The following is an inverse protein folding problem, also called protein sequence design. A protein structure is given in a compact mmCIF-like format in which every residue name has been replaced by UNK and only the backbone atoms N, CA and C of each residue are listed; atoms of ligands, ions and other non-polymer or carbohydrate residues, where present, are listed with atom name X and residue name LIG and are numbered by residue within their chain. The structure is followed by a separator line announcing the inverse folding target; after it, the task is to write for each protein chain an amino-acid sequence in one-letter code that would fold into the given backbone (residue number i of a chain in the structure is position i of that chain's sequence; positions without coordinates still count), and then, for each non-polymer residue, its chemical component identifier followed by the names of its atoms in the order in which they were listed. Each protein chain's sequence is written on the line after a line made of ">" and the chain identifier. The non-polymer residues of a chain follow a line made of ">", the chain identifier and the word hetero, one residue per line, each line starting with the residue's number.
data_IF_566664608237
#
_entry.id   IF_566664608237
#
_cell.length_a   1.000
_cell.length_b   1.000
_cell.length_c   1.000
_cell.angle_alpha   90.00
_cell.angle_beta   90.00
_cell.angle_gamma   90.00
#
_symmetry.space_group_name_H-M   'P 1'
#
loop_
_entity.id
_entity.type
_entity.pdbx_description
1 polymer ?
#
# COMPACT_ATOMS: atom_id res chain seq x y z
N UNK A 1 -10.52 -13.48 2.90
CA UNK A 1 -8.69 -12.80 2.96
C UNK A 1 -8.16 -13.42 1.42
N UNK A 2 -7.67 -12.79 1.17
CA UNK A 2 -7.66 -12.79 -1.04
C UNK A 2 -6.38 -13.10 -0.50
N UNK A 3 -5.34 -13.96 -1.87
CA UNK A 3 -3.97 -14.12 -2.06
C UNK A 3 -3.38 -13.22 -3.46
N UNK A 4 -2.46 -12.44 -2.86
CA UNK A 4 -2.38 -11.55 -4.01
C UNK A 4 -0.63 -11.57 -4.06
N UNK A 5 0.06 -12.19 -5.33
CA UNK A 5 1.12 -12.00 -5.94
C UNK A 5 1.13 -10.17 -6.21
N UNK A 6 2.47 -10.21 -5.56
CA UNK A 6 3.08 -8.40 -5.60
C UNK A 6 4.58 -8.77 -6.01
N UNK A 7 5.21 -7.71 -6.63
CA UNK A 7 6.58 -7.31 -6.58
C UNK A 7 6.73 -6.76 -5.60
N UNK A 8 7.58 -7.20 -4.39
CA UNK A 8 8.44 -5.83 -3.52
C UNK A 8 9.29 -5.30 -3.77
N UNK A 9 9.60 -4.26 -3.17
CA UNK A 9 10.68 -3.13 -3.29
C UNK A 9 12.01 -4.17 -3.53
N UNK A 10 12.32 -5.03 -3.32
CA UNK A 10 13.87 -5.87 -4.21
C UNK A 10 13.39 -6.06 -6.07
N UNK A 11 12.07 -6.58 -6.33
CA UNK A 11 11.92 -6.62 -7.35
C UNK A 11 11.56 -8.35 -7.27
N UNK A 12 11.25 -8.78 -5.76
CA UNK A 12 11.24 -10.20 -5.84
C UNK A 12 9.44 -10.56 -5.98
N UNK A 13 9.24 -11.47 -6.13
CA UNK A 13 7.53 -11.82 -6.38
C UNK A 13 7.53 -12.28 -4.51
N UNK A 14 6.04 -12.14 -4.60
CA UNK A 14 5.73 -12.16 -3.10
C UNK A 14 4.58 -12.31 -2.43
N UNK A 15 3.78 -13.06 -1.80
CA UNK A 15 3.04 -13.30 -1.75
C UNK A 15 2.09 -12.73 -0.91
N UNK A 16 1.29 -11.71 -0.95
CA UNK A 16 0.06 -11.00 0.36
C UNK A 16 -0.92 -12.07 0.74
N UNK A 17 -1.21 -12.12 1.93
CA UNK A 17 -2.71 -12.17 2.12
C UNK A 17 -3.28 -11.44 2.78
N UNK A 18 -4.53 -10.32 2.24
CA UNK A 18 -4.96 -9.62 2.72
C UNK A 18 -6.43 -8.96 1.73
N UNK A 19 -6.83 -7.87 1.81
CA UNK A 19 -7.85 -7.34 1.69
C UNK A 19 -8.05 -6.25 0.41
N UNK A 20 -8.87 -6.39 -0.74
CA UNK A 20 -8.16 -5.09 -2.15
C UNK A 20 -8.89 -4.01 -1.24
N UNK A 21 -8.50 -2.34 -1.35
CA UNK A 21 -9.09 -1.71 -0.62
C UNK A 21 -8.97 -0.62 -1.55
N UNK A 22 -10.23 0.55 -1.68
CA UNK A 22 -10.40 1.11 -2.91
C UNK A 22 -10.16 2.40 -2.32
N UNK A 23 -9.64 3.47 -2.33
CA UNK A 23 -9.40 4.44 -2.15
C UNK A 23 -9.94 6.00 -3.11
N UNK A 24 -10.78 6.93 -2.61
CA UNK A 24 -11.38 7.69 -3.31
C UNK A 24 -10.20 8.81 -4.22
N UNK A 25 -10.62 9.00 -5.58
CA UNK A 25 -9.58 9.68 -6.64
C UNK A 25 -8.12 8.79 -6.31
N UNK A 26 -8.19 8.11 -6.49
CA UNK A 26 -7.12 6.92 -6.72
C UNK A 26 -7.39 5.80 -6.77
N UNK A 27 -8.60 5.49 -7.80
CA UNK A 27 -9.36 4.41 -7.91
C UNK A 27 -8.25 3.28 -9.09
N UNK A 28 -7.56 4.04 -9.84
CA UNK A 28 -6.75 3.39 -10.76
C UNK A 28 -5.75 2.43 -10.23
N UNK A 29 -5.77 2.68 -9.13
CA UNK A 29 -4.50 2.17 -8.38
C UNK A 29 -5.00 1.24 -7.43
N UNK A 30 -4.74 -0.23 -7.27
CA UNK A 30 -5.24 -1.01 -6.44
C UNK A 30 -3.87 -1.17 -5.24
N UNK A 31 -4.49 -1.01 -3.66
CA UNK A 31 -4.37 -0.91 -3.08
C UNK A 31 -4.17 -2.70 -1.46
N UNK A 32 -3.62 -2.93 -1.23
CA UNK A 32 -4.06 -3.94 -0.34
C UNK A 32 -3.75 -3.68 1.12
N UNK A 33 -4.77 -4.11 2.06
CA UNK A 33 -4.71 -3.81 3.15
C UNK A 33 -4.48 -5.43 3.80
N UNK A 34 -3.16 -5.69 4.06
CA UNK A 34 -2.87 -6.90 5.07
C UNK A 34 -2.25 -6.76 6.31
N UNK A 35 -2.20 -8.09 6.91
CA UNK A 35 -1.05 -8.32 8.13
C UNK A 35 0.43 -7.79 8.05
N UNK A 36 1.03 -7.42 8.56
CA UNK A 36 2.16 -6.89 8.62
C UNK A 36 3.36 -6.64 10.37
N UNK A 37 3.90 -7.29 10.21
CA UNK A 37 4.86 -7.10 11.52
C UNK A 37 5.33 -5.82 11.83
N UNK A 38 4.18 -5.05 13.11
CA UNK A 38 4.59 -3.58 13.51
C UNK A 38 4.51 -4.41 14.73
N UNK A 39 6.19 -4.26 15.13
CA UNK A 39 6.82 -5.12 16.71
C UNK A 39 6.24 -6.17 16.54
N UNK A 40 6.70 -6.25 18.38
CA UNK A 40 6.10 -7.62 18.35
C UNK A 40 4.56 -7.95 18.63
N UNK A 41 4.28 -6.84 18.53
CA UNK A 41 2.63 -6.57 18.59
C UNK A 41 1.92 -7.00 17.51
N UNK A 42 2.44 -7.41 16.21
CA UNK A 42 1.71 -7.21 15.04
C UNK A 42 0.96 -5.85 14.37
N UNK A 43 0.29 -6.19 13.12
CA UNK A 43 -0.04 -5.11 13.01
C UNK A 43 -0.58 -5.16 11.13
N UNK A 44 -0.69 -3.93 10.59
CA UNK A 44 -1.38 -3.94 9.39
C UNK A 44 -0.21 -3.33 8.48
N UNK A 45 -0.70 -3.19 7.00
CA UNK A 45 -0.13 -2.39 6.12
C UNK A 45 -0.95 -2.40 4.86
N UNK A 46 -0.85 -1.19 4.26
CA UNK A 46 -1.62 -1.04 2.65
C UNK A 46 -0.37 -0.96 2.06
N UNK A 47 -0.63 -2.06 0.99
CA UNK A 47 0.54 -2.03 -0.17
C UNK A 47 0.20 -1.85 -1.24
N UNK A 48 0.50 -1.07 -2.16
CA UNK A 48 0.24 -0.94 -3.81
C UNK A 48 0.73 -2.23 -4.11
N UNK A 49 -0.15 -2.88 -4.94
CA UNK A 49 -0.04 -3.79 -5.63
C UNK A 49 1.17 -4.21 -6.57
N UNK A 50 1.09 -2.72 -7.68
CA UNK A 50 2.19 -3.34 -8.47
C UNK A 50 3.55 -2.96 -8.41
N UNK A 51 3.44 -2.21 -7.54
CA UNK A 51 5.10 -1.50 -7.06
C UNK A 51 5.61 -2.06 -5.81
N UNK A 52 4.86 -2.78 -4.75
CA UNK A 52 4.74 -3.57 -3.64
C UNK A 52 5.26 -2.37 -2.37
N UNK A 53 4.99 -1.04 -2.82
CA UNK A 53 4.93 -0.14 -1.95
C UNK A 53 4.39 0.30 -1.22
N UNK A 54 4.69 -0.21 0.29
CA UNK A 54 3.73 0.56 1.50
C UNK A 54 3.77 1.71 1.73
N UNK A 55 2.30 1.85 1.77
CA UNK A 55 1.54 3.48 1.69
C UNK A 55 1.46 3.60 3.45
N UNK A 56 1.30 3.03 3.74
CA UNK A 56 0.59 3.19 5.16
C UNK A 56 0.77 2.10 5.79
N UNK A 57 1.08 1.99 7.44
CA UNK A 57 0.97 1.01 8.46
C UNK A 57 0.39 1.69 9.63
N UNK A 58 0.55 0.45 10.65
CA UNK A 58 -0.37 0.87 11.95
C UNK A 58 -0.39 -0.85 12.75
N UNK A 59 -0.78 -0.19 14.26
CA UNK A 59 -1.23 -1.35 15.31
C UNK A 59 -2.25 -1.81 14.75
N UNK A 60 -1.59 -3.28 15.48
CA UNK A 60 -2.85 -4.42 15.32
C UNK A 60 -4.41 -3.43 15.84
N UNK A 61 -5.73 -3.67 15.34
CA UNK A 61 -6.93 -3.54 16.02
C UNK A 61 -7.36 -1.90 15.17
N UNK A 62 -6.44 -1.51 14.66
CA UNK A 62 -6.86 -0.20 13.95
C UNK A 62 -6.79 0.02 12.48
N UNK A 63 -7.31 -1.10 12.05
CA UNK A 63 -7.43 -1.61 10.16
C UNK A 63 -8.28 -0.60 9.97
N UNK A 64 -9.63 -0.50 10.48
CA UNK A 64 -10.17 0.69 10.35
C UNK A 64 -10.05 2.35 9.92
N UNK A 65 -8.82 2.01 10.50
CA UNK A 65 -7.93 3.42 10.47
C UNK A 65 -7.59 3.46 9.25
N UNK A 66 -7.21 2.40 8.51
CA UNK A 66 -5.63 2.79 7.56
C UNK A 66 -6.64 3.08 5.93
N UNK A 67 -7.54 3.10 5.68
CA UNK A 67 -7.96 4.10 4.33
C UNK A 67 -7.90 5.92 4.89
N UNK A 68 -8.72 5.98 6.06
CA UNK A 68 -8.14 7.34 6.87
C UNK A 68 -6.84 7.75 6.48
N UNK A 69 -5.70 7.22 7.06
CA UNK A 69 -4.58 7.29 6.97
C UNK A 69 -3.94 7.27 5.11
N UNK A 70 -4.35 6.29 4.66
CA UNK A 70 -3.88 6.23 3.48
C UNK A 70 -4.49 7.71 2.56
N UNK A 71 -5.96 8.21 2.40
CA UNK A 71 -6.40 9.16 2.37
C UNK A 71 -5.37 10.49 2.76
N UNK A 72 -5.08 10.65 4.23
CA UNK A 72 -4.30 11.65 4.62
C UNK A 72 -2.90 11.70 3.40
N UNK A 73 -2.14 10.71 3.42
CA UNK A 73 -0.90 10.23 2.84
C UNK A 73 -1.20 10.81 1.56
N UNK A 74 -2.14 10.29 0.65
CA UNK A 74 -2.27 11.14 -0.24
C UNK A 74 -2.84 12.66 -0.89
N UNK A 75 -3.96 13.07 0.52
CA UNK A 75 -3.92 14.75 0.45
C UNK A 75 -2.59 15.69 0.82
N UNK A 76 -1.74 14.58 1.81
CA UNK A 76 -0.52 15.42 2.14
C UNK A 76 0.53 16.05 1.36
N UNK A 77 0.88 14.39 0.21
CA UNK A 77 1.82 14.13 -0.92
C UNK A 77 1.51 15.05 -2.42
N UNK A 78 -0.01 14.79 -2.42
CA UNK A 78 -0.69 14.80 -3.68
C UNK A 78 -0.31 13.33 -4.28
N UNK A 79 -2.02 12.82 -5.32
CA UNK A 79 -1.89 12.07 -6.00
C UNK A 79 -0.91 11.87 -7.24
N UNK A 80 -0.38 12.92 -7.59
CA UNK A 80 0.80 13.17 -8.46
C UNK A 80 2.06 12.93 -7.90
N UNK A 81 2.38 12.87 -6.57
CA UNK A 81 3.42 12.71 -6.07
C UNK A 81 3.47 11.01 -5.91
N UNK A 82 2.72 10.84 -5.51
CA UNK A 82 2.24 8.85 -5.16
C UNK A 82 2.43 8.42 -6.59
N UNK A 83 1.96 8.63 -7.13
CA UNK A 83 2.29 8.05 -9.23
C UNK A 83 3.78 8.43 -9.73
N UNK A 84 4.71 9.18 -9.44
CA UNK A 84 5.99 9.27 -9.42
C UNK A 84 6.49 8.46 -8.70
N UNK A 85 6.29 7.62 -7.29
CA UNK A 85 7.16 7.54 -6.06
C UNK A 85 6.69 5.91 -6.73
N UNK A 86 5.33 5.31 -7.34
CA UNK A 86 4.60 4.37 -6.99
C UNK A 86 5.62 3.30 -8.90
N UNK A 87 6.03 4.59 -9.84
CA UNK A 87 6.47 4.27 -10.86
C UNK A 87 6.41 4.86 -12.33
N UNK A 88 5.59 6.10 -12.05
CA UNK A 88 5.64 7.09 -13.20
C UNK A 88 6.50 7.95 -13.08
N UNK A 89 7.71 7.89 -13.00
CA UNK A 89 8.68 8.76 -13.26
C UNK A 89 9.76 8.07 -14.36
N UNK A 90 10.16 8.19 -15.02
CA UNK A 90 10.61 7.77 -16.32
C UNK A 90 12.08 7.30 -15.75
N UNK A 91 12.04 5.61 -15.57
CA UNK A 91 13.99 5.48 -15.83
C UNK A 91 14.77 6.96 -17.24
N UNK A 92 14.61 7.24 -16.90
CA UNK A 92 15.85 8.80 -17.88
C UNK A 92 17.05 7.08 -17.56
N UNK A 93 17.61 6.38 -17.99
CA UNK A 93 18.40 5.77 -18.73
C UNK A 93 18.18 4.39 -19.80
#
# INVERSE_FOLDING_TARGET
>A
MEKFLICNEFGQAQELSGEEVVVPGCEEIQFILHAWLYDRHGGWAVTERSSGKRIASGPQGTEHTALAQVERQIATHGKETLMRVLGAGRRSD
#
